data_IF_049099020555
#
_entry.id   IF_049099020555
#
_cell.length_a   1.000
_cell.length_b   1.000
_cell.length_c   1.000
_cell.angle_alpha   90.00
_cell.angle_beta   90.00
_cell.angle_gamma   90.00
#
_symmetry.space_group_name_H-M   'P 1'
#
loop_
_entity.id
_entity.type
_entity.pdbx_description
1 polymer ?
#
# COMPACT_ATOMS: atom_id res chain seq x y z
N UNK A 1 9.02 -3.96 33.11
CA UNK A 1 7.85 -4.31 32.30
C UNK A 1 6.65 -2.86 32.49
N UNK A 2 6.33 -2.68 32.19
CA UNK A 2 4.96 -1.72 32.27
C UNK A 2 3.68 -2.69 31.16
N UNK A 3 2.88 -3.08 32.15
CA UNK A 3 1.64 -3.67 31.67
C UNK A 3 0.90 -2.79 31.36
N UNK A 4 0.55 -1.57 29.93
CA UNK A 4 -0.37 -0.88 29.37
C UNK A 4 -1.67 -1.69 29.11
N UNK A 5 -2.42 -2.84 30.52
CA UNK A 5 -3.40 -2.99 29.78
C UNK A 5 -4.13 -2.26 30.08
N UNK A 6 -4.71 -1.57 29.13
CA UNK A 6 -6.11 -0.32 28.87
C UNK A 6 -7.27 -1.23 29.46
N UNK A 7 -7.31 -0.65 30.45
CA UNK A 7 -8.85 -1.19 31.35
C UNK A 7 -9.90 -0.21 30.52
N UNK A 8 -10.73 -1.10 30.82
CA UNK A 8 -12.30 -0.25 29.88
C UNK A 8 -13.25 0.96 30.84
N UNK A 9 -13.19 1.86 30.18
CA UNK A 9 -13.96 2.45 30.81
C UNK A 9 -15.36 2.51 30.60
N UNK A 10 -16.34 3.10 31.14
CA UNK A 10 -17.91 3.05 30.88
C UNK A 10 -18.73 4.03 30.87
N UNK A 11 -19.47 4.00 30.28
CA UNK A 11 -20.52 5.74 30.18
C UNK A 11 -21.29 5.26 31.47
N UNK A 12 -22.30 6.69 31.71
CA UNK A 12 -23.26 6.38 32.87
C UNK A 12 -24.13 5.28 32.59
N UNK A 13 -24.66 4.80 31.70
CA UNK A 13 -25.26 3.70 31.13
C UNK A 13 -24.41 2.37 31.58
N UNK A 14 -22.98 2.32 31.81
CA UNK A 14 -22.76 1.11 31.83
C UNK A 14 -22.17 0.80 30.75
N UNK A 15 -21.98 1.38 29.58
CA UNK A 15 -21.29 0.64 28.39
C UNK A 15 -19.73 1.08 28.34
N UNK A 16 -19.17 -0.01 27.66
CA UNK A 16 -17.37 0.37 27.60
C UNK A 16 -17.00 1.37 26.43
N UNK A 17 -17.00 2.32 26.77
CA UNK A 17 -16.42 4.11 26.21
C UNK A 17 -15.15 2.91 24.94
N UNK A 18 -15.28 3.33 23.75
CA UNK A 18 -14.53 2.93 22.69
C UNK A 18 -13.80 4.04 22.73
N UNK A 19 -12.16 3.96 23.04
CA UNK A 19 -11.10 5.03 22.89
C UNK A 19 -10.35 4.31 21.96
N UNK A 20 -10.14 5.91 20.81
CA UNK A 20 -9.58 5.97 19.78
C UNK A 20 -8.23 5.19 20.33
N UNK A 21 -7.59 3.80 19.67
CA UNK A 21 -6.30 3.62 19.32
C UNK A 21 -5.70 4.04 18.49
N UNK A 22 -4.46 4.35 19.17
CA UNK A 22 -3.16 5.34 18.40
C UNK A 22 -2.40 3.92 17.75
N UNK A 23 -2.58 3.56 16.57
CA UNK A 23 -1.62 2.96 15.70
C UNK A 23 -0.29 3.53 15.87
N UNK A 24 1.09 2.94 16.10
CA UNK A 24 2.43 3.70 15.38
C UNK A 24 2.76 2.95 13.91
N UNK A 25 3.22 3.70 12.99
CA UNK A 25 3.59 2.75 11.94
C UNK A 25 5.15 2.10 12.84
N UNK A 26 4.81 0.61 12.75
CA UNK A 26 6.09 -0.26 12.57
C UNK A 26 6.69 -0.34 11.53
N UNK A 27 7.70 1.08 11.32
CA UNK A 27 8.55 0.78 10.25
C UNK A 27 9.78 0.04 10.66
N UNK A 28 9.64 -0.97 9.80
CA UNK A 28 11.13 -1.74 9.97
C UNK A 28 12.20 -1.18 8.88
N UNK A 29 13.46 -1.48 8.82
CA UNK A 29 14.12 -0.97 8.21
C UNK A 29 14.27 -1.38 6.94
N UNK A 30 14.71 -0.51 5.91
CA UNK A 30 14.38 -1.23 4.18
C UNK A 30 15.60 -2.36 4.34
N UNK A 31 15.54 -3.29 3.26
CA UNK A 31 16.85 -4.02 3.00
C UNK A 31 17.04 -2.73 1.45
N UNK A 32 18.79 -2.95 1.68
CA UNK A 32 19.20 -2.62 0.22
C UNK A 32 18.47 -2.69 -1.02
N UNK A 33 17.99 -3.65 -0.98
CA UNK A 33 16.67 -4.10 -2.68
C UNK A 33 15.66 -3.22 -2.43
N UNK A 34 14.88 -3.23 -1.18
CA UNK A 34 13.61 -2.59 -0.91
C UNK A 34 13.96 -0.61 -1.36
N UNK A 35 14.75 -0.29 -1.35
CA UNK A 35 15.43 1.14 -1.38
C UNK A 35 15.66 1.29 -2.50
N UNK A 36 16.54 0.58 -2.89
CA UNK A 36 17.38 0.70 -4.73
C UNK A 36 15.65 0.71 -5.33
N UNK A 37 14.76 -0.27 -5.21
CA UNK A 37 13.52 -0.42 -5.91
C UNK A 37 12.89 0.66 -5.38
N UNK A 38 12.41 1.62 -4.75
CA UNK A 38 12.08 2.56 -4.83
C UNK A 38 12.77 3.79 -5.23
N UNK A 39 14.06 4.04 -5.06
CA UNK A 39 14.63 4.96 -5.72
C UNK A 39 14.75 5.05 -7.27
N UNK A 40 14.34 3.97 -7.89
CA UNK A 40 14.99 3.48 -9.35
C UNK A 40 13.01 3.17 -9.99
N UNK A 41 12.42 2.65 -9.38
CA UNK A 41 11.26 2.18 -10.07
C UNK A 41 9.97 3.18 -9.80
N UNK A 42 10.54 3.68 -8.69
CA UNK A 42 8.64 5.01 -8.32
C UNK A 42 8.86 5.81 -8.97
N UNK A 43 9.99 6.67 -9.91
CA UNK A 43 9.55 7.84 -10.86
C UNK A 43 8.99 7.37 -11.88
N UNK A 44 9.09 5.63 -12.21
CA UNK A 44 8.40 5.17 -13.70
C UNK A 44 7.04 4.26 -12.98
N UNK A 45 6.71 4.03 -11.80
CA UNK A 45 5.39 3.27 -11.63
C UNK A 45 4.85 3.91 -10.24
N UNK A 46 5.47 4.97 -9.18
CA UNK A 46 4.81 5.12 -8.45
C UNK A 46 4.16 6.37 -8.68
N UNK A 47 2.89 6.64 -7.82
CA UNK A 47 2.22 7.61 -7.94
C UNK A 47 1.83 8.46 -6.67
N UNK A 48 2.38 10.39 -6.97
CA UNK A 48 2.43 10.70 -5.68
C UNK A 48 0.93 11.20 -5.59
N UNK A 49 0.56 11.58 -4.09
CA UNK A 49 -0.66 11.95 -3.66
C UNK A 49 -0.65 13.36 -3.99
N UNK A 50 -2.11 13.31 -4.70
CA UNK A 50 -2.69 15.17 -5.38
C UNK A 50 -4.07 15.50 -4.00
N UNK A 51 -4.30 16.38 -4.30
CA UNK A 51 -5.81 16.98 -3.29
C UNK A 51 -6.77 16.27 -4.89
N UNK A 52 -6.35 16.18 -6.16
CA UNK A 52 -7.50 16.34 -7.04
C UNK A 52 -7.19 14.94 -7.98
N UNK A 53 -8.78 14.43 -8.04
CA UNK A 53 -8.80 13.37 -8.93
C UNK A 53 -8.16 12.37 -9.94
N UNK A 54 -7.23 11.50 -9.94
CA UNK A 54 -6.71 9.87 -10.36
C UNK A 54 -7.48 10.24 -12.22
N UNK A 55 -7.04 11.07 -13.18
CA UNK A 55 -7.35 10.63 -14.34
C UNK A 55 -6.64 9.16 -15.03
N UNK A 56 -7.51 8.06 -14.67
CA UNK A 56 -6.76 6.36 -15.21
C UNK A 56 -6.05 6.60 -16.75
N UNK A 57 -6.94 7.09 -17.49
CA UNK A 57 -6.91 7.10 -18.86
C UNK A 57 -5.49 7.61 -19.52
N UNK A 58 -5.39 9.04 -18.63
CA UNK A 58 -3.94 9.35 -18.69
C UNK A 58 -2.93 8.92 -17.98
N UNK A 59 -3.05 8.38 -16.64
CA UNK A 59 -2.12 7.69 -15.61
C UNK A 59 -1.46 6.28 -16.31
N UNK A 60 -2.41 5.27 -16.96
CA UNK A 60 -1.98 4.21 -17.57
C UNK A 60 -1.60 4.62 -19.33
N UNK A 61 -1.81 5.58 -19.80
CA UNK A 61 -1.83 5.78 -21.24
C UNK A 61 -3.11 5.06 -22.19
N UNK A 62 -4.18 4.36 -21.78
CA UNK A 62 -4.81 3.71 -22.18
C UNK A 62 -6.33 3.89 -21.62
N UNK A 63 -7.00 3.41 -21.75
CA UNK A 63 -8.43 2.97 -21.23
C UNK A 63 -8.67 1.60 -21.31
N UNK A 64 -8.83 1.27 -19.83
CA UNK A 64 -9.18 -0.50 -19.70
C UNK A 64 -9.70 -0.26 -18.14
N UNK A 65 -10.17 -1.68 -17.92
CA UNK A 65 -10.76 -1.98 -16.46
C UNK A 65 -9.75 -1.30 -15.33
N UNK A 66 -9.99 -0.72 -14.13
CA UNK A 66 -9.04 -0.56 -13.32
C UNK A 66 -9.63 -1.23 -12.27
N UNK A 67 -8.47 -1.92 -11.65
CA UNK A 67 -8.34 -3.08 -10.08
C UNK A 67 -7.72 -1.52 -9.35
N UNK A 68 -8.13 -1.95 -8.10
CA UNK A 68 -7.25 -0.85 -6.86
C UNK A 68 -7.44 -1.94 -5.40
N UNK A 69 -6.16 -2.31 -5.46
CA UNK A 69 -6.11 -3.22 -3.79
C UNK A 69 -4.90 -2.41 -2.40
N UNK A 70 -6.13 -2.14 -1.64
CA UNK A 70 -5.82 -1.50 -1.17
C UNK A 70 -5.12 -2.19 0.31
N UNK A 71 -3.82 -2.32 0.71
CA UNK A 71 -3.21 -2.61 1.73
C UNK A 71 -2.57 -3.80 1.10
N UNK A 72 -1.88 -3.47 -0.02
CA UNK A 72 -1.50 -4.88 -1.08
C UNK A 72 -0.27 -5.38 -0.32
N UNK A 73 0.65 -4.97 1.07
CA UNK A 73 1.31 -5.90 1.89
C UNK A 73 2.68 -5.57 1.30
N UNK A 74 3.31 -7.00 0.67
CA UNK A 74 4.39 -7.29 -0.54
C UNK A 74 4.07 -7.13 -1.92
N UNK A 75 3.08 -7.02 -2.23
CA UNK A 75 2.53 -7.07 -3.60
C UNK A 75 2.11 -8.52 -4.44
N UNK A 76 2.67 -9.51 -3.82
CA UNK A 76 2.82 -10.57 -4.46
C UNK A 76 1.27 -10.99 -5.17
N UNK A 77 -0.08 -10.52 -4.90
CA UNK A 77 -1.36 -10.47 -5.14
C UNK A 77 -1.48 -9.66 -6.86
N UNK A 78 -0.90 -8.21 -6.17
CA UNK A 78 -1.14 -7.57 -7.01
C UNK A 78 -0.30 -8.01 -8.35
N UNK A 79 0.97 -7.62 -8.16
CA UNK A 79 1.93 -8.40 -9.16
C UNK A 79 0.95 -9.60 -10.21
N UNK A 80 0.98 -10.54 -9.62
CA UNK A 80 0.24 -11.86 -9.95
C UNK A 80 -0.63 -11.89 -10.45
N UNK A 81 -1.51 -10.95 -10.19
CA UNK A 81 -2.72 -10.04 -11.22
C UNK A 81 -2.69 -9.53 -12.59
N UNK A 82 -1.58 -8.60 -12.25
CA UNK A 82 -1.25 -7.61 -13.62
C UNK A 82 -0.65 -8.60 -14.32
N UNK A 83 0.48 -9.31 -14.11
CA UNK A 83 1.12 -10.13 -15.11
C UNK A 83 -0.38 -11.15 -15.84
N UNK A 84 -1.08 -11.57 -15.03
CA UNK A 84 -2.35 -12.02 -15.89
C UNK A 84 -3.01 -12.09 -16.46
N UNK A 85 -3.37 -10.47 -16.32
CA UNK A 85 -4.76 -9.66 -17.12
C UNK A 85 -3.88 -8.39 -17.43
N UNK A 86 -2.97 -8.79 -18.86
CA UNK A 86 -2.43 -7.41 -19.13
C UNK A 86 -3.20 -6.69 -20.06
N UNK A 87 -4.38 -6.91 -20.48
CA UNK A 87 -5.62 -6.38 -20.64
C UNK A 87 -6.00 -5.17 -19.74
N UNK A 88 -5.92 -5.51 -18.49
CA UNK A 88 -6.37 -4.48 -17.49
C UNK A 88 -5.54 -3.79 -16.56
N UNK A 89 -5.89 -2.74 -15.79
CA UNK A 89 -4.85 -1.50 -15.42
C UNK A 89 -4.89 -1.98 -13.36
N UNK A 90 -4.54 -2.12 -12.85
CA UNK A 90 -3.91 -2.57 -11.30
C UNK A 90 -3.27 -0.94 -10.52
N UNK A 91 -3.90 -0.78 -9.65
CA UNK A 91 -3.13 0.37 -8.85
C UNK A 91 -3.26 -0.24 -7.76
N UNK A 92 -2.07 -0.15 -6.36
CA UNK A 92 -1.81 -0.85 -5.36
C UNK A 92 -1.50 0.73 -4.52
N UNK A 93 -2.22 0.88 -3.05
CA UNK A 93 -2.08 1.84 -2.06
C UNK A 93 -1.33 0.40 -1.26
N UNK A 94 -0.50 1.04 -0.41
CA UNK A 94 0.40 0.32 0.81
C UNK A 94 1.07 1.60 1.49
N UNK A 95 0.75 1.52 2.82
CA UNK A 95 1.65 2.56 3.65
C UNK A 95 2.96 1.92 4.20
N UNK A 96 3.06 1.27 3.53
CA UNK A 96 4.48 0.24 4.61
C UNK A 96 5.68 0.40 3.50
N UNK A 97 6.33 1.22 3.53
CA UNK A 97 7.16 1.68 2.29
C UNK A 97 8.14 0.24 2.53
N UNK A 98 8.53 -1.08 3.04
CA UNK A 98 9.05 -2.62 2.88
C UNK A 98 8.52 -2.58 1.50
N UNK A 99 6.83 -2.63 1.84
CA UNK A 99 6.20 -3.52 0.90
C UNK A 99 6.14 -2.81 -0.19
N UNK A 100 6.05 -1.47 -0.04
CA UNK A 100 6.02 -0.65 -1.68
C UNK A 100 7.09 -1.45 -2.36
N UNK A 101 8.25 -0.89 -1.83
CA UNK A 101 9.64 -1.37 -2.47
C UNK A 101 9.54 -2.70 -3.25
N UNK A 102 8.97 -4.01 -2.01
CA UNK A 102 9.32 -4.97 -2.78
C UNK A 102 8.26 -5.62 -3.86
N UNK A 103 7.22 -4.43 -3.66
CA UNK A 103 6.14 -4.75 -4.84
C UNK A 103 6.77 -4.48 -6.13
N UNK A 104 7.27 -2.60 -5.88
CA UNK A 104 7.70 -2.09 -7.76
C UNK A 104 9.11 -3.27 -7.94
N UNK A 105 10.30 -4.03 -6.66
CA UNK A 105 10.91 -4.66 -7.23
C UNK A 105 10.50 -5.88 -8.30
N UNK A 106 9.59 -6.49 -7.84
CA UNK A 106 8.83 -7.80 -8.36
C UNK A 106 7.93 -6.97 -8.85
N UNK A 107 7.40 -6.26 -9.75
CA UNK A 107 6.71 -5.75 -10.68
C UNK A 107 7.81 -5.70 -11.81
N UNK A 108 8.81 -5.07 -11.45
CA UNK A 108 9.59 -4.70 -12.64
C UNK A 108 10.33 -6.23 -13.06
N UNK A 109 10.60 -7.20 -12.07
CA UNK A 109 11.27 -8.06 -12.51
C UNK A 109 10.16 -9.09 -13.72
N UNK A 110 8.98 -9.04 -13.38
CA UNK A 110 7.86 -9.64 -14.09
C UNK A 110 7.87 -9.06 -15.30
N UNK A 111 8.18 -8.39 -15.49
CA UNK A 111 8.11 -7.38 -16.70
C UNK A 111 6.47 -6.69 -16.43
N UNK A 112 6.33 -6.07 -15.50
CA UNK A 112 4.22 -5.54 -15.17
C UNK A 112 4.52 -4.08 -14.91
N UNK A 113 4.30 -3.16 -16.38
CA UNK A 113 4.67 -1.54 -15.90
C UNK A 113 3.79 -1.11 -15.68
#
# INVERSE_FOLDING_TARGET
MKNDVISPEFDENGRPLRRIRSFVRRQGRLTKGQEHALENYWPVMGVEFSEAPVDFATLFGREAPVTLEIGFGMGASLVAMAKARPEQNFLGIEVHSPGVGACLASANEEGVE
#
